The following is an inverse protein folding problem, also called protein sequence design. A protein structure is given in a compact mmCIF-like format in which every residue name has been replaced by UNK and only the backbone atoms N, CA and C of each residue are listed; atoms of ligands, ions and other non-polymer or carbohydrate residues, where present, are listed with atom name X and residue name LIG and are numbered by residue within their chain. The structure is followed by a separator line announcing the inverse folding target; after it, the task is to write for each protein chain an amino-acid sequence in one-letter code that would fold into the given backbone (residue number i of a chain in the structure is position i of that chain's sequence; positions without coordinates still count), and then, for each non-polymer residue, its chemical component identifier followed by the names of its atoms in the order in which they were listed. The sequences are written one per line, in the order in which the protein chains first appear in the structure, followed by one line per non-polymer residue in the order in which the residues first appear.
data_IF_157343285180
#
_entry.id   IF_157343285180
#
_cell.length_a   1.000
_cell.length_b   1.000
_cell.length_c   1.000
_cell.angle_alpha   90.00
_cell.angle_beta   90.00
_cell.angle_gamma   90.00
#
_symmetry.space_group_name_H-M   'P 1'
#
loop_
_entity.id
_entity.type
_entity.pdbx_description
1 polymer ?
#
# COMPACT_ATOMS: atom_id res chain seq x y z
N UNK A 1 6.66 -4.32 -8.25
CA UNK A 1 6.32 -3.66 -9.15
C UNK A 1 7.99 -3.14 -9.50
N UNK A 2 8.71 -2.55 -8.91
CA UNK A 2 10.44 -1.61 -9.23
C UNK A 2 11.01 -3.37 -9.88
N UNK A 3 11.21 -4.24 -8.94
CA UNK A 3 11.98 -5.36 -9.16
C UNK A 3 11.64 -6.16 -10.70
N UNK A 4 10.43 -6.10 -10.99
CA UNK A 4 9.83 -6.97 -12.16
C UNK A 4 9.73 -5.84 -13.14
N UNK A 5 9.99 -4.02 -13.30
CA UNK A 5 10.53 -3.38 -14.25
C UNK A 5 12.12 -3.97 -14.49
N UNK A 6 13.30 -3.81 -13.37
CA UNK A 6 14.47 -3.92 -13.54
C UNK A 6 14.56 -5.62 -13.98
N UNK A 7 14.28 -6.21 -13.83
CA UNK A 7 14.31 -8.02 -13.97
C UNK A 7 14.14 -8.13 -15.37
N UNK A 8 13.30 -7.82 -16.21
CA UNK A 8 12.26 -8.06 -17.17
C UNK A 8 11.98 -6.49 -18.54
N UNK A 9 12.89 -5.94 -18.25
CA UNK A 9 12.63 -4.85 -19.28
C UNK A 9 14.26 -4.19 -19.17
N UNK A 10 14.64 -3.24 -20.59
CA UNK A 10 15.95 -2.62 -19.99
C UNK A 10 15.83 -0.84 -19.52
N UNK A 11 14.64 -0.82 -18.40
CA UNK A 11 14.56 0.18 -18.00
C UNK A 11 14.50 -0.30 -16.49
N UNK A 12 14.68 1.25 -15.44
CA UNK A 12 14.66 1.11 -14.29
C UNK A 12 13.59 2.03 -13.92
N UNK A 13 13.38 1.48 -12.67
CA UNK A 13 12.33 1.92 -11.45
C UNK A 13 12.52 2.58 -10.59
N UNK A 14 12.16 3.80 -9.63
CA UNK A 14 11.56 3.87 -8.37
C UNK A 14 10.29 4.19 -8.06
N UNK A 15 10.16 3.90 -6.76
CA UNK A 15 8.86 3.86 -6.11
C UNK A 15 8.68 4.89 -5.14
N UNK A 16 7.77 5.84 -4.89
CA UNK A 16 7.98 6.78 -3.58
C UNK A 16 6.48 6.82 -2.97
N UNK A 17 7.27 7.32 -1.54
CA UNK A 17 5.44 7.32 -1.00
C UNK A 17 5.70 9.02 -0.60
N UNK A 18 4.33 9.26 0.12
CA UNK A 18 3.77 10.78 0.66
C UNK A 18 3.99 11.93 -0.95
N UNK A 19 4.08 11.37 -1.84
CA UNK A 19 4.39 12.60 -2.88
C UNK A 19 3.14 13.69 -3.31
N UNK A 20 3.47 14.85 -3.23
CA UNK A 20 2.99 15.84 -3.47
C UNK A 20 2.75 16.31 -4.89
N UNK A 21 1.66 16.94 -5.45
CA UNK A 21 1.08 17.56 -6.63
C UNK A 21 2.32 18.01 -7.29
N UNK A 22 3.49 18.86 -6.25
CA UNK A 22 4.37 19.04 -7.59
C UNK A 22 5.72 18.57 -7.62
N UNK A 23 5.82 16.96 -6.95
CA UNK A 23 6.78 16.41 -7.89
C UNK A 23 5.96 15.76 -8.90
N UNK A 24 5.04 15.05 -8.53
CA UNK A 24 3.96 14.95 -10.02
C UNK A 24 3.98 15.40 -11.40
N UNK A 25 4.08 17.00 -10.72
CA UNK A 25 3.92 18.09 -12.00
C UNK A 25 6.10 18.30 -12.80
N UNK A 26 7.02 18.02 -11.97
CA UNK A 26 8.17 18.03 -11.97
C UNK A 26 8.81 16.67 -13.52
N UNK A 27 8.21 15.35 -12.56
CA UNK A 27 8.33 14.61 -13.29
C UNK A 27 8.02 14.84 -14.99
N UNK A 28 6.48 15.09 -14.60
CA UNK A 28 5.62 15.26 -15.88
C UNK A 28 6.30 16.47 -16.84
N UNK A 29 6.85 17.16 -16.10
CA UNK A 29 7.65 18.33 -17.43
C UNK A 29 8.71 18.02 -17.73
N UNK A 30 9.78 17.25 -17.01
CA UNK A 30 10.56 16.33 -17.34
C UNK A 30 10.27 15.33 -18.76
N UNK A 31 8.91 14.65 -18.76
CA UNK A 31 8.79 14.16 -20.24
C UNK A 31 8.74 12.31 -18.99
N UNK A 32 8.18 12.44 -17.97
CA UNK A 32 8.47 11.15 -16.85
C UNK A 32 7.04 11.20 -16.85
N UNK A 33 6.18 9.98 -17.67
CA UNK A 33 4.55 9.90 -16.99
C UNK A 33 4.89 9.23 -15.40
N UNK A 34 3.98 9.49 -14.80
CA UNK A 34 4.13 8.90 -13.02
C UNK A 34 2.77 7.87 -12.87
N UNK A 35 3.19 6.92 -12.69
CA UNK A 35 1.94 5.76 -11.91
C UNK A 35 1.88 6.14 -10.38
N UNK A 36 0.56 6.36 -10.68
CA UNK A 36 0.29 6.22 -8.86
C UNK A 36 -0.68 5.14 -8.29
N UNK A 37 -0.79 4.95 -7.00
CA UNK A 37 -1.97 3.81 -6.53
C UNK A 37 -2.69 4.65 -5.28
N UNK A 38 -4.14 4.28 -6.46
CA UNK A 38 -5.26 5.43 -5.77
C UNK A 38 -6.12 4.50 -5.13
N UNK A 39 -7.19 4.90 -4.62
CA UNK A 39 -8.43 4.41 -3.99
C UNK A 39 -9.52 4.76 -4.88
N UNK A 40 -10.51 3.72 -5.33
CA UNK A 40 -10.95 3.87 -6.72
C UNK A 40 -12.38 2.81 -6.49
N UNK A 41 -13.60 3.80 -6.40
CA UNK A 41 -15.22 3.55 -6.62
C UNK A 41 -16.12 3.73 -7.88
N UNK A 42 -16.60 3.18 -8.09
CA UNK A 42 -16.77 2.83 -10.33
C UNK A 42 -18.29 1.92 -10.01
N UNK A 43 -18.37 2.18 -11.29
CA UNK A 43 -19.28 1.65 -11.89
C UNK A 43 -18.97 0.39 -12.49
N UNK A 44 -20.17 -0.80 -11.99
CA UNK A 44 -19.72 -1.86 -12.85
C UNK A 44 -19.63 -3.36 -10.87
N UNK A 45 -19.07 -2.53 -10.18
CA UNK A 45 -18.82 -3.47 -8.80
C UNK A 45 -18.94 -2.19 -7.45
N UNK A 46 -19.55 -3.11 -6.01
CA UNK A 46 -19.64 -1.82 -5.08
C UNK A 46 -19.00 -2.51 -4.02
N UNK A 47 -18.57 -0.78 -3.33
CA UNK A 47 -17.68 -0.68 -2.32
C UNK A 47 -16.26 0.01 -2.98
N UNK A 48 -15.21 0.09 -2.30
CA UNK A 48 -13.47 0.55 -2.57
C UNK A 48 -12.79 -0.83 -2.91
N UNK A 49 -11.62 0.01 -4.08
CA UNK A 49 -10.40 -0.65 -4.29
C UNK A 49 -9.42 -0.16 -4.25
N UNK A 50 -8.15 -0.30 -4.17
CA UNK A 50 -6.93 -0.11 -4.93
C UNK A 50 -6.80 0.03 -6.61
N UNK A 51 -6.71 1.19 -7.04
CA UNK A 51 -6.54 1.10 -8.82
C UNK A 51 -5.00 1.64 -9.04
N UNK A 52 -4.42 1.22 -9.88
CA UNK A 52 -3.71 2.24 -10.52
C UNK A 52 -3.52 2.56 -11.79
N UNK A 53 -2.80 4.14 -11.71
CA UNK A 53 -3.59 5.00 -12.60
C UNK A 53 -2.51 5.57 -13.14
N UNK A 54 -2.05 6.17 -14.75
CA UNK A 54 -0.96 6.81 -14.76
C UNK A 54 -1.37 8.33 -15.10
N UNK A 55 -0.17 8.90 -14.73
CA UNK A 55 -0.92 10.39 -14.78
C UNK A 55 0.22 10.46 -16.02
N UNK A 56 -0.22 11.68 -17.14
CA UNK A 56 0.38 12.20 -18.08
C UNK A 56 0.54 13.48 -18.71
N UNK A 57 -0.33 14.32 -17.53
CA UNK A 57 -0.18 15.77 -17.77
C UNK A 57 -1.07 16.64 -17.21
N UNK A 58 -0.59 17.92 -16.80
CA UNK A 58 -1.28 18.26 -15.82
C UNK A 58 -1.44 20.01 -16.22
N UNK A 59 -2.49 20.43 -15.80
CA UNK A 59 -3.04 21.89 -16.40
C UNK A 59 -3.45 22.86 -15.29
N UNK A 60 -1.96 23.97 -14.49
CA UNK A 60 -2.44 24.62 -13.92
C UNK A 60 -3.74 25.88 -13.87
N UNK A 61 -3.58 26.43 -15.19
CA UNK A 61 -4.98 26.90 -15.31
C UNK A 61 -6.06 26.37 -14.72
N UNK A 62 -6.65 25.22 -14.89
CA UNK A 62 -7.77 24.33 -14.58
C UNK A 62 -7.80 23.46 -13.70
N UNK A 63 -6.63 23.81 -12.72
CA UNK A 63 -5.90 22.74 -12.03
C UNK A 63 -6.28 21.64 -11.74
N UNK A 64 -5.92 20.65 -12.57
CA UNK A 64 -6.40 19.32 -13.36
C UNK A 64 -4.96 18.75 -13.36
N UNK A 65 -5.16 17.27 -13.28
CA UNK A 65 -4.35 16.37 -13.88
C UNK A 65 -4.87 15.62 -15.29
N UNK A 66 -4.52 15.31 -16.19
CA UNK A 66 -4.79 14.39 -17.02
C UNK A 66 -4.05 12.84 -17.07
N UNK A 67 -5.01 11.90 -16.79
CA UNK A 67 -4.52 10.65 -16.77
C UNK A 67 -5.48 10.06 -17.45
N UNK A 68 -4.27 8.70 -17.58
CA UNK A 68 -5.06 7.56 -18.55
C UNK A 68 -5.48 6.41 -17.27
N UNK A 69 -6.75 6.01 -17.62
CA UNK A 69 -7.75 5.14 -16.33
C UNK A 69 -7.59 3.94 -17.24
N UNK A 70 -7.02 2.36 -16.98
CA UNK A 70 -7.16 1.20 -17.43
C UNK A 70 -8.97 0.48 -17.75
N UNK A 71 -10.08 1.11 -16.36
CA UNK A 71 -11.22 1.12 -16.25
C UNK A 71 -12.01 2.05 -16.52
N UNK A 72 -11.64 3.49 -17.07
CA UNK A 72 -12.21 4.45 -17.54
C UNK A 72 -11.78 5.10 -18.65
N UNK A 73 -10.55 5.00 -19.37
CA UNK A 73 -10.22 5.36 -20.59
C UNK A 73 -9.08 6.28 -20.17
N UNK A 74 -8.94 6.93 -21.86
CA UNK A 74 -7.73 7.58 -21.55
C UNK A 74 -7.97 9.52 -21.57
N UNK A 75 -7.21 10.13 -21.47
CA UNK A 75 -7.18 11.76 -21.65
C UNK A 75 -8.34 12.06 -20.49
N UNK A 76 -8.66 11.33 -19.32
CA UNK A 76 -9.23 11.67 -18.48
C UNK A 76 -8.85 13.22 -17.84
N UNK A 77 -9.63 14.42 -17.28
CA UNK A 77 -9.02 15.54 -16.41
C UNK A 77 -9.54 15.24 -14.73
N UNK A 78 -8.88 15.42 -14.26
CA UNK A 78 -8.96 14.81 -12.51
C UNK A 78 -8.53 16.55 -11.78
N UNK A 79 -9.45 17.00 -11.12
CA UNK A 79 -8.82 18.04 -10.33
C UNK A 79 -8.32 17.72 -9.47
N UNK A 80 -6.97 18.75 -9.12
CA UNK A 80 -6.01 18.12 -8.34
C UNK A 80 -6.57 17.83 -6.86
N UNK A 81 -7.46 18.35 -6.02
CA UNK A 81 -8.44 18.22 -4.70
C UNK A 81 -8.92 16.32 -5.25
N UNK A 82 -9.61 16.33 -5.80
CA UNK A 82 -10.11 15.11 -5.93
C UNK A 82 -9.32 13.86 -6.38
N UNK A 83 -8.02 13.86 -7.20
CA UNK A 83 -6.77 13.34 -7.25
C UNK A 83 -6.24 12.61 -5.79
N UNK A 84 -6.10 14.19 -5.14
CA UNK A 84 -5.14 14.19 -3.96
C UNK A 84 -5.93 13.24 -2.50
N UNK A 85 -7.34 13.24 -2.70
CA UNK A 85 -7.94 12.56 -2.05
C UNK A 85 -8.26 11.20 -2.17
N UNK A 86 -8.06 10.74 -3.40
CA UNK A 86 -8.05 9.25 -3.88
C UNK A 86 -6.51 8.67 -3.79
N UNK A 87 -5.66 9.29 -3.83
CA UNK A 87 -4.32 8.95 -3.72
C UNK A 87 -3.26 8.88 -2.31
N UNK A 88 -4.47 9.79 -1.84
CA UNK A 88 -3.69 9.66 0.03
C UNK A 88 -4.25 8.61 0.50
N UNK A 89 -4.95 7.08 -0.04
CA UNK A 89 -5.01 6.02 0.18
C UNK A 89 -4.40 5.08 0.35
N UNK A 90 -3.58 5.23 -0.68
CA UNK A 90 -2.16 4.31 -0.84
C UNK A 90 -1.11 5.24 -0.46
N UNK A 91 -1.18 6.39 0.50
CA UNK A 91 0.14 6.92 0.77
C UNK A 91 0.72 8.04 0.30
N UNK A 92 -0.14 8.24 -0.90
CA UNK A 92 0.37 9.10 -2.07
C UNK A 92 1.59 8.32 -2.73
N UNK A 93 1.38 7.21 -2.65
CA UNK A 93 2.51 6.21 -3.58
C UNK A 93 2.79 6.93 -5.32
N UNK A 94 3.63 6.97 -5.58
CA UNK A 94 4.18 6.85 -6.83
C UNK A 94 5.20 6.05 -7.22
N UNK A 95 5.28 6.14 -8.57
CA UNK A 95 6.24 5.08 -9.82
C UNK A 95 6.62 5.89 -10.35
N UNK A 96 7.39 5.94 -10.98
CA UNK A 96 8.26 6.72 -11.90
C UNK A 96 9.29 5.17 -12.97
N UNK A 97 8.92 5.45 -14.09
CA UNK A 97 9.76 4.18 -14.90
C UNK A 97 10.05 4.91 -16.29
N UNK A 98 11.88 4.59 -16.34
CA UNK A 98 12.57 5.70 -16.68
C UNK A 98 14.06 4.96 -17.83
N UNK A 99 14.49 4.84 -18.87
CA UNK A 99 15.58 4.53 -19.01
C UNK A 99 16.91 4.81 -18.43
N UNK A 100 18.04 3.78 -17.97
CA UNK A 100 19.19 3.99 -17.42
C UNK A 100 19.72 5.07 -17.59
N UNK A 101 20.18 6.09 -19.00
CA UNK A 101 20.63 7.24 -19.68
C UNK A 101 20.17 8.61 -18.74
N UNK A 102 18.58 8.41 -18.72
CA UNK A 102 17.88 9.37 -17.68
C UNK A 102 18.32 9.52 -16.10
N UNK A 103 18.55 8.31 -15.76
CA UNK A 103 18.96 7.96 -14.04
C UNK A 103 18.75 9.80 -13.24
N UNK A 104 20.26 10.37 -13.81
CA UNK A 104 20.37 11.67 -13.01
C UNK A 104 19.19 12.66 -13.02
N UNK A 105 18.72 12.24 -13.88
CA UNK A 105 17.78 13.51 -14.45
C UNK A 105 16.47 13.15 -13.15
N UNK A 106 16.30 11.66 -13.10
CA UNK A 106 15.37 11.33 -11.83
C UNK A 106 15.37 11.98 -10.35
N UNK A 107 16.56 11.07 -10.63
CA UNK A 107 17.46 11.60 -9.00
C UNK A 107 17.80 13.08 -8.55
N UNK A 108 17.59 13.98 -9.93
CA UNK A 108 17.31 15.55 -9.63
C UNK A 108 16.36 15.81 -9.02
N UNK A 109 15.28 15.30 -9.71
CA UNK A 109 13.55 16.03 -9.39
C UNK A 109 13.25 15.17 -8.37
N UNK A 110 13.72 13.98 -7.66
CA UNK A 110 13.92 13.26 -6.41
C UNK A 110 14.45 13.96 -5.23
N UNK A 111 15.75 15.09 -5.50
CA UNK A 111 16.54 15.17 -4.64
C UNK A 111 17.48 14.36 -3.32
N UNK A 112 17.11 14.87 -2.26
CA UNK A 112 16.87 13.63 -1.41
C UNK A 112 16.54 12.50 -0.70
N UNK A 113 15.13 12.71 -1.49
CA UNK A 113 14.04 11.60 -1.42
C UNK A 113 14.52 10.62 -2.20
N UNK A 114 15.69 10.94 -3.42
CA UNK A 114 16.31 10.00 -3.49
C UNK A 114 16.39 8.35 -2.90
N UNK A 115 16.68 8.61 -1.32
CA UNK A 115 17.35 7.91 -0.23
C UNK A 115 16.09 7.35 0.48
N UNK A 116 15.87 6.49 0.65
CA UNK A 116 14.46 5.71 1.21
C UNK A 116 14.38 5.79 2.51
N UNK A 117 15.31 6.56 2.96
CA UNK A 117 15.23 6.86 4.69
C UNK A 117 15.16 8.12 4.89
N UNK A 118 15.23 9.05 3.82
CA UNK A 118 15.02 10.52 3.56
C UNK A 118 13.37 10.66 3.63
N UNK A 119 13.17 9.86 2.01
CA UNK A 119 11.75 9.72 1.76
C UNK A 119 10.39 9.06 2.60
N UNK A 120 10.75 7.86 3.19
CA UNK A 120 10.09 7.41 4.66
C UNK A 120 9.92 8.59 5.34
N UNK A 121 10.71 9.26 6.12
CA UNK A 121 10.99 9.92 6.96
C UNK A 121 10.00 11.27 6.63
N UNK A 122 10.09 11.47 5.34
CA UNK A 122 9.06 13.09 5.17
C UNK A 122 7.61 12.15 4.82
N UNK A 123 7.67 10.65 4.77
CA UNK A 123 6.38 10.91 4.60
C UNK A 123 5.10 9.97 5.81
N UNK A 124 6.35 9.99 6.78
CA UNK A 124 5.78 9.77 8.13
C UNK A 124 5.32 11.26 8.74
N UNK A 125 6.56 12.20 8.59
CA UNK A 125 5.99 13.79 9.11
C UNK A 125 4.80 14.16 8.46
N UNK A 126 4.65 13.99 6.73
CA UNK A 126 3.19 14.69 6.17
C UNK A 126 2.18 13.53 6.59
N UNK A 127 2.06 12.08 6.75
CA UNK A 127 1.07 11.52 7.57
C UNK A 127 0.70 11.89 8.95
N UNK A 128 2.08 12.15 9.66
CA UNK A 128 1.69 12.71 10.90
C UNK A 128 0.49 13.93 11.12
N UNK A 129 0.93 14.50 10.39
CA UNK A 129 0.61 16.42 10.27
C UNK A 129 -0.82 15.97 9.72
N UNK A 130 -1.38 15.39 8.61
CA UNK A 130 -2.57 14.90 8.16
C UNK A 130 -3.70 14.29 9.40
N UNK A 131 -3.05 13.36 10.05
CA UNK A 131 -3.46 12.65 11.28
C UNK A 131 -4.47 13.96 12.25
N UNK A 132 -3.64 15.33 12.47
CA UNK A 132 -4.51 16.10 13.19
C UNK A 132 -5.05 17.18 12.20
N UNK A 133 -5.26 16.80 10.94
CA UNK A 133 -6.16 18.08 10.34
C UNK A 133 -7.17 17.73 9.18
N UNK A 134 -7.43 16.05 9.25
CA UNK A 134 -7.94 15.29 8.38
C UNK A 134 -9.30 14.68 9.63
N UNK A 135 -10.56 14.34 8.90
CA UNK A 135 -11.25 13.86 9.18
C UNK A 135 -12.15 12.55 8.72
N UNK A 136 -13.15 11.86 9.27
CA UNK A 136 -13.80 10.90 8.66
C UNK A 136 -13.08 9.70 8.23
N UNK A 137 -13.39 9.63 6.70
CA UNK A 137 -12.71 8.14 5.91
C UNK A 137 -11.06 8.98 5.91
N UNK A 138 -10.84 10.09 5.23
CA UNK A 138 -9.35 10.91 5.20
C UNK A 138 -8.64 10.46 6.23
N UNK A 139 -9.30 10.80 7.63
CA UNK A 139 -8.17 10.41 8.48
C UNK A 139 -8.07 8.83 8.80
N UNK A 140 -9.13 8.17 8.50
CA UNK A 140 -8.49 7.08 8.76
C UNK A 140 -7.59 6.94 8.07
N UNK A 141 -7.65 7.14 6.22
CA UNK A 141 -6.21 6.72 5.81
C UNK A 141 -5.05 7.71 5.85
N UNK A 142 -4.94 8.44 6.76
CA UNK A 142 -3.61 9.44 7.29
C UNK A 142 -3.49 8.90 8.96
N UNK A 143 -3.89 7.94 9.71
CA UNK A 143 -3.46 6.89 10.29
C UNK A 143 -2.84 5.87 9.93
N UNK A 144 -3.63 5.38 8.96
CA UNK A 144 -3.05 4.07 8.24
C UNK A 144 -1.96 4.12 7.22
N UNK A 145 -1.66 5.05 6.84
CA UNK A 145 -0.22 5.74 5.95
C UNK A 145 0.97 6.07 7.16
N UNK A 146 0.16 6.98 8.38
CA UNK A 146 1.16 6.62 9.36
C UNK A 146 2.25 5.74 10.09
N UNK A 147 0.88 4.65 10.36
CA UNK A 147 1.88 3.66 10.58
C UNK A 147 2.33 2.51 9.84
N UNK A 148 1.72 2.65 8.51
CA UNK A 148 2.48 2.24 7.39
C UNK A 148 4.44 2.60 7.43
N UNK A 149 4.63 3.84 7.24
CA UNK A 149 5.46 4.74 6.83
C UNK A 149 6.63 4.21 8.62
N UNK A 150 5.73 4.21 9.93
CA UNK A 150 6.47 3.82 10.74
C UNK A 150 6.36 2.35 11.03
N UNK A 151 6.09 1.21 10.21
CA UNK A 151 6.62 -0.29 9.97
C UNK A 151 7.68 -0.11 9.09
N UNK A 152 7.87 0.89 7.84
CA UNK A 152 8.82 0.81 7.21
C UNK A 152 10.18 1.28 8.23
N UNK A 153 10.11 2.33 9.41
CA UNK A 153 11.56 2.83 10.11
C UNK A 153 11.76 1.81 11.38
N UNK A 154 11.13 0.50 11.04
CA UNK A 154 10.36 -0.48 12.23
C UNK A 154 10.32 -0.01 13.43
N UNK A 155 9.43 1.13 14.15
CA UNK A 155 8.50 1.68 15.19
C UNK A 155 7.60 0.81 15.01
N UNK A 156 7.66 -0.52 15.21
CA UNK A 156 6.15 -1.48 15.18
C UNK A 156 5.31 -0.69 16.47
N UNK A 157 5.34 -0.46 17.95
CA UNK A 157 4.97 -0.13 18.56
C UNK A 157 4.33 1.13 18.71
N UNK A 158 4.54 2.11 18.07
CA UNK A 158 3.50 3.42 17.47
C UNK A 158 2.94 2.73 16.35
N UNK A 159 3.17 2.31 15.25
CA UNK A 159 3.21 1.85 14.37
C UNK A 159 1.67 1.14 14.72
N UNK A 160 1.42 0.05 15.69
CA UNK A 160 0.51 -0.64 16.07
C UNK A 160 -0.75 0.30 16.71
N UNK A 161 -0.45 1.29 17.37
CA UNK A 161 -1.05 2.67 17.74
C UNK A 161 -1.95 3.09 16.88
N UNK A 162 -0.84 4.02 15.39
CA UNK A 162 -1.32 4.64 14.86
C UNK A 162 -2.42 3.26 13.78
N UNK A 163 -2.25 2.17 14.00
CA UNK A 163 -3.50 0.88 13.24
C UNK A 163 -4.47 1.15 13.99
N UNK A 164 -4.42 0.99 15.21
CA UNK A 164 -5.69 0.96 16.21
C UNK A 164 -6.28 2.41 16.10
N UNK A 165 -5.68 3.06 16.24
CA UNK A 165 -6.63 4.11 15.87
C UNK A 165 -7.22 4.46 14.67
N UNK A 166 -6.66 3.76 13.48
CA UNK A 166 -7.17 3.61 12.18
C UNK A 166 -8.31 3.20 12.48
N UNK A 167 -8.45 1.55 12.43
CA UNK A 167 -9.61 0.47 12.46
C UNK A 167 -10.78 1.21 13.59
N UNK A 168 -10.13 2.19 14.74
CA UNK A 168 -11.18 2.62 15.67
C UNK A 168 -12.08 3.43 15.10
N UNK A 169 -11.18 4.46 14.44
CA UNK A 169 -11.94 5.28 13.07
C UNK A 169 -12.84 4.69 12.35
N UNK A 170 -12.54 3.59 11.56
CA UNK A 170 -13.08 2.81 10.36
C UNK A 170 -14.40 2.50 11.08
N UNK A 171 -14.64 1.82 12.22
CA UNK A 171 -15.87 1.91 12.43
C UNK A 171 -17.14 3.02 12.35
N UNK A 172 -16.56 4.14 12.69
CA UNK A 172 -17.35 4.98 12.38
C UNK A 172 -17.53 6.01 10.80
N UNK A 173 -16.89 5.12 9.99
CA UNK A 173 -17.05 5.24 8.66
C UNK A 173 -18.70 5.27 8.13
N UNK A 174 -19.56 5.75 7.40
CA UNK A 174 -20.40 5.28 6.44
C UNK A 174 -19.87 3.87 5.87
N UNK A 175 -20.98 2.45 6.14
CA UNK A 175 -20.48 1.25 5.68
C UNK A 175 -20.07 1.30 4.08
N UNK A 176 -21.17 2.28 3.32
CA UNK A 176 -20.73 2.65 1.56
C UNK A 176 -19.19 2.82 1.17
N UNK A 177 -18.65 4.06 2.43
CA UNK A 177 -17.80 4.51 1.87
C UNK A 177 -16.84 4.09 2.57
N UNK A 178 -16.47 2.63 3.49
CA UNK A 178 -15.31 2.05 4.09
C UNK A 178 -14.87 0.95 3.11
N UNK A 179 -13.33 1.91 3.50
CA UNK A 179 -12.32 0.99 2.41
C UNK A 179 -12.19 -0.28 2.91
N UNK A 180 -12.96 -1.38 3.01
CA UNK A 180 -13.28 -2.83 3.42
C UNK A 180 -12.26 -4.00 2.55
N UNK A 181 -11.56 -3.49 1.43
CA UNK A 181 -10.26 -3.87 0.97
C UNK A 181 -8.98 -3.78 1.36
N UNK A 182 -8.60 -2.70 2.53
CA UNK A 182 -7.46 -1.97 2.62
C UNK A 182 -6.33 -3.46 2.86
N UNK A 183 -6.90 -4.05 3.39
CA UNK A 183 -5.83 -5.40 3.86
C UNK A 183 -5.35 -5.95 2.82
N UNK A 184 -6.69 -5.50 1.42
CA UNK A 184 -6.01 -6.86 0.42
C UNK A 184 -4.97 -6.38 -0.37
N UNK A 185 -4.18 -4.67 0.12
CA UNK A 185 -3.23 -4.45 -0.68
C UNK A 185 -2.06 -3.89 0.16
N UNK A 186 -2.33 -4.34 1.78
CA UNK A 186 -1.35 -3.61 2.34
C UNK A 186 -1.25 -4.56 3.74
N UNK A 187 -0.02 -5.06 3.93
CA UNK A 187 0.22 -5.85 5.31
C UNK A 187 0.68 -5.48 6.52
N UNK A 188 0.54 -3.72 6.64
CA UNK A 188 1.31 -2.92 7.38
C UNK A 188 0.96 -3.33 8.78
N UNK A 189 -0.23 -3.66 9.15
CA UNK A 189 -0.44 -3.59 10.74
C UNK A 189 -0.43 -5.40 11.18
N UNK A 190 0.01 -6.35 10.21
CA UNK A 190 0.12 -7.73 10.98
C UNK A 190 1.80 -7.64 11.19
N UNK A 191 2.49 -6.84 10.62
CA UNK A 191 3.84 -6.56 10.79
C UNK A 191 3.80 -5.66 12.27
N UNK A 192 3.19 -4.68 12.30
CA UNK A 192 3.21 -4.07 13.44
C UNK A 192 2.55 -4.75 15.04
N UNK A 193 1.45 -5.54 14.62
CA UNK A 193 0.69 -6.30 15.56
C UNK A 193 1.90 -7.65 16.51
N UNK A 194 2.58 -8.06 14.79
CA UNK A 194 3.15 -9.39 15.11
C UNK A 194 4.50 -8.81 16.01
N UNK A 195 5.32 -7.84 15.57
CA UNK A 195 6.53 -7.46 16.40
C UNK A 195 6.22 -6.73 17.47
N UNK A 196 5.19 -6.75 18.01
CA UNK A 196 4.82 -5.85 19.30
C UNK A 196 4.16 -7.35 20.19
N UNK A 197 4.40 -8.56 19.54
CA UNK A 197 4.00 -9.80 20.35
C UNK A 197 2.23 -9.88 20.09
N UNK A 198 1.74 -9.07 19.86
CA UNK A 198 0.20 -9.25 19.59
C UNK A 198 -0.30 -10.13 18.91
N UNK A 199 0.00 -11.62 18.97
CA UNK A 199 -0.30 -12.29 17.95
C UNK A 199 -1.59 -12.97 17.71
N UNK A 200 -2.69 -12.89 18.75
CA UNK A 200 -4.05 -12.84 18.90
C UNK A 200 -4.26 -11.84 18.09
N UNK A 201 -4.28 -10.88 17.63
CA UNK A 201 -4.75 -9.45 17.00
C UNK A 201 -4.35 -9.67 15.63
N UNK A 202 -3.12 -10.72 15.33
CA UNK A 202 -2.60 -10.87 13.68
C UNK A 202 -3.80 -12.03 13.02
N UNK A 203 -3.90 -12.76 14.58
CA UNK A 203 -5.29 -13.99 13.95
C UNK A 203 -6.20 -12.91 14.04
N UNK A 204 -6.81 -13.02 14.63
CA UNK A 204 -7.81 -11.99 14.15
C UNK A 204 -8.05 -11.02 13.19
N UNK A 205 -7.34 -10.71 13.16
CA UNK A 205 -7.30 -9.24 11.66
C UNK A 205 -7.60 -10.09 10.60
N UNK A 206 -6.02 -11.04 10.16
CA UNK A 206 -6.33 -12.27 9.45
C UNK A 206 -7.56 -12.81 9.18
N UNK A 207 -7.93 -13.86 9.93
CA UNK A 207 -9.66 -14.28 9.87
C UNK A 207 -10.31 -13.50 9.73
N UNK A 208 -10.77 -12.21 10.14
CA UNK A 208 -11.81 -11.34 9.19
C UNK A 208 -11.29 -10.51 7.80
N UNK A 209 -10.45 -10.87 7.62
CA UNK A 209 -9.86 -10.44 6.18
C UNK A 209 -10.33 -11.44 5.19
N UNK A 210 -9.64 -12.76 5.92
CA UNK A 210 -10.13 -14.20 5.42
C UNK A 210 -11.48 -14.55 4.87
N UNK A 211 -12.56 -14.20 6.06
CA UNK A 211 -13.48 -14.26 6.06
C UNK A 211 -14.70 -13.35 5.29
N UNK A 212 -13.86 -12.12 5.15
CA UNK A 212 -14.63 -11.37 4.07
C UNK A 212 -14.30 -11.40 2.72
N UNK A 213 -13.34 -12.32 2.43
CA UNK A 213 -12.61 -12.16 1.01
C UNK A 213 -13.43 -12.86 0.03
N UNK A 214 -13.80 -12.70 -0.79
CA UNK A 214 -15.22 -13.51 -2.29
C UNK A 214 -14.11 -14.86 -3.25
N UNK A 215 -12.46 -14.25 -2.42
CA UNK A 215 -11.49 -15.47 -3.26
C UNK A 215 -10.45 -15.79 -2.43
N UNK A 216 -9.87 -16.75 -2.93
CA UNK A 216 -8.68 -17.26 -2.01
C UNK A 216 -7.68 -16.87 -2.45
N UNK A 217 -7.38 -15.46 -2.20
CA UNK A 217 -6.13 -14.63 -3.19
C UNK A 217 -5.28 -13.78 -2.52
N UNK A 218 -5.25 -13.88 -0.72
CA UNK A 218 -4.82 -13.37 0.44
C UNK A 218 -3.55 -14.37 0.79
N UNK A 219 -2.81 -14.40 0.17
CA UNK A 219 -1.47 -15.64 0.54
C UNK A 219 -1.17 -14.54 1.87
N UNK A 220 -0.95 -12.93 1.79
CA UNK A 220 -0.18 -12.65 2.85
C UNK A 220 -1.07 -12.80 4.02
N UNK A 221 -2.29 -12.79 4.01
CA UNK A 221 -3.39 -13.31 4.98
C UNK A 221 -3.03 -14.41 5.71
N UNK A 222 -2.93 -15.73 5.34
CA UNK A 222 -2.58 -16.90 5.08
C UNK A 222 -1.47 -16.99 5.93
N UNK A 223 -0.34 -16.57 5.36
CA UNK A 223 1.22 -16.34 6.00
C UNK A 223 0.65 -15.78 7.22
N UNK A 224 0.81 -14.59 7.52
CA UNK A 224 1.05 -13.60 8.94
C UNK A 224 0.00 -14.49 10.05
N UNK A 225 -0.95 -15.18 9.63
CA UNK A 225 -2.35 -15.77 10.76
C UNK A 225 -1.05 -17.39 11.44
N UNK A 226 -0.93 -18.04 10.02
CA UNK A 226 0.31 -18.64 10.51
C UNK A 226 1.44 -18.44 11.27
N UNK A 227 2.76 -17.54 11.02
CA UNK A 227 2.92 -17.53 11.54
C UNK A 227 3.07 -16.96 12.71
N UNK A 228 1.36 -16.11 13.13
CA UNK A 228 1.24 -15.46 14.35
C UNK A 228 0.70 -16.87 15.40
N UNK A 229 -0.10 -18.10 14.52
CA UNK A 229 -0.43 -19.33 15.23
C UNK A 229 1.40 -20.58 15.91
N UNK A 230 1.94 -20.31 14.79
CA UNK A 230 3.33 -20.85 15.44
C UNK A 230 4.27 -19.69 16.64
N UNK A 231 4.06 -19.14 16.27
CA UNK A 231 4.65 -17.87 17.83
C UNK A 231 3.60 -18.45 19.44
N UNK A 232 2.13 -18.63 18.60
CA UNK A 232 1.86 -19.28 20.81
C UNK A 232 1.63 -20.67 20.46
N UNK A 233 2.54 -21.03 19.53
CA UNK A 233 2.71 -22.95 19.66
C UNK A 233 1.48 -23.67 18.84
N UNK A 234 1.11 -23.41 18.32
CA UNK A 234 -0.07 -24.22 17.28
C UNK A 234 0.07 -24.52 16.33
N UNK A 235 0.95 -25.11 16.16
CA UNK A 235 1.77 -25.80 15.18
C UNK A 235 0.41 -26.23 13.81
N UNK A 236 -0.22 -27.43 14.13
CA UNK A 236 -1.43 -27.70 13.50
C UNK A 236 -2.09 -26.42 12.53
N UNK A 237 -2.09 -25.32 13.21
CA UNK A 237 -3.37 -24.49 12.86
C UNK A 237 -2.24 -23.47 11.63
N UNK A 238 -1.11 -23.70 12.04
CA UNK A 238 -0.13 -22.74 11.28
C UNK A 238 0.64 -23.48 9.83
N UNK A 239 0.55 -24.93 10.15
CA UNK A 239 0.81 -25.63 8.89
C UNK A 239 -0.46 -26.01 8.18
N UNK A 240 -1.73 -25.80 8.37
CA UNK A 240 -3.22 -25.53 7.51
C UNK A 240 -3.00 -24.21 7.11
N UNK A 241 -2.94 -22.94 7.62
CA UNK A 241 -2.43 -21.70 6.60
C UNK A 241 -1.55 -21.72 5.96
N UNK A 242 -0.17 -22.47 6.13
CA UNK A 242 0.53 -22.38 5.02
C UNK A 242 0.47 -22.88 3.93
N UNK A 243 -0.33 -23.86 3.88
CA UNK A 243 -1.15 -24.73 2.70
C UNK A 243 -2.29 -24.04 2.09
N UNK A 244 -2.97 -23.50 2.67
CA UNK A 244 -4.11 -22.27 2.18
C UNK A 244 -3.43 -21.78 1.11
N UNK A 245 -2.50 -21.02 2.04
CA UNK A 245 -1.02 -19.79 1.56
C UNK A 245 -0.88 -20.61 -0.18
N UNK A 246 -0.35 -21.83 0.09
CA UNK A 246 0.79 -22.44 -1.64
C UNK A 246 -0.75 -22.74 -2.37
N UNK A 247 -1.83 -22.66 -1.64
CA UNK A 247 -2.98 -23.39 -2.92
C UNK A 247 -3.22 -21.70 -2.91
N UNK A 248 -3.21 -20.70 -2.35
CA UNK A 248 -3.67 -19.17 -2.83
C UNK A 248 -2.60 -18.98 -4.07
N UNK A 249 -0.93 -19.06 -3.74
CA UNK A 249 0.04 -18.98 -4.60
C UNK A 249 0.92 -20.06 -4.30
N UNK A 250 1.16 -20.93 -5.52
CA UNK A 250 1.56 -21.99 -5.55
C UNK A 250 3.42 -22.12 -5.14
N UNK A 251 4.07 -20.41 -5.73
CA UNK A 251 5.28 -20.50 -5.87
C UNK A 251 5.77 -18.80 -4.52
N UNK A 252 4.66 -19.06 -3.83
CA UNK A 252 4.96 -17.95 -2.78
C UNK A 252 5.81 -18.10 -1.83
N UNK A 253 6.94 -17.64 -1.46
CA UNK A 253 8.26 -17.89 -1.33
C UNK A 253 8.35 -18.11 0.67
N UNK A 254 7.36 -16.74 1.26
CA UNK A 254 7.69 -16.47 2.73
C UNK A 254 6.92 -18.16 2.98
N UNK A 255 6.01 -18.75 2.32
CA UNK A 255 5.31 -20.29 2.99
C UNK A 255 6.15 -21.25 2.53
N UNK A 256 6.64 -21.37 1.30
CA UNK A 256 7.10 -22.35 1.46
C UNK A 256 8.59 -22.77 2.54
N UNK A 257 9.36 -21.36 2.81
CA UNK A 257 10.68 -21.08 3.55
C UNK A 257 10.01 -21.35 4.93
N UNK A 258 8.75 -20.75 5.68
CA UNK A 258 8.08 -21.14 6.76
C UNK A 258 7.35 -22.95 7.17
N UNK A 259 7.11 -23.55 6.01
CA UNK A 259 6.75 -24.94 5.71
C UNK A 259 8.53 -25.77 6.26
N UNK A 260 9.43 -25.57 5.55
CA UNK A 260 10.46 -26.47 5.56
C UNK A 260 11.50 -25.67 6.70
N UNK A 261 11.16 -24.74 7.38
CA UNK A 261 11.44 -24.64 8.47
C UNK A 261 10.81 -25.18 9.86
N UNK A 262 9.64 -25.75 9.52
CA UNK A 262 8.77 -26.82 10.29
C UNK A 262 9.00 -28.22 10.09
N UNK A 263 9.48 -28.34 8.88
CA UNK A 263 10.26 -29.44 8.55
C UNK A 263 9.48 -30.30 8.10
N UNK A 264 8.81 -29.80 7.35
CA UNK A 264 7.36 -29.93 6.67
C UNK A 264 7.77 -30.05 5.02
N UNK A 265 7.36 -30.73 3.87
CA UNK A 265 7.24 -30.24 2.49
C UNK A 265 6.31 -29.46 2.00
N UNK A 266 6.65 -28.34 1.17
CA UNK A 266 5.47 -27.66 0.95
C UNK A 266 4.58 -28.37 -0.30
#
# INVERSE_FOLDING_TARGET
METFVEELTDLQAVVRVGGEPDNIKAFLSAGFPVITEKGFEGVGFTGWMGHYQVVSGYDDASQSFIVQDSYKGPDISIPYDAFLKDWRAFNNTYLVVYPEERREQVLEILGLQAFDNVNVSFATAKSQEETRMLSERDLFFAFFNYGTNLVAQNDYSTAAQAFDTAFANYAQIPEAQRPWRMMWYTTGPYWAYYYTGRYQDVINLASSTLDAASEDVLEESYYWRARANLALGDNEAAEEDLRQCLKAHEDFQPCIEELLGMGLEP
#
